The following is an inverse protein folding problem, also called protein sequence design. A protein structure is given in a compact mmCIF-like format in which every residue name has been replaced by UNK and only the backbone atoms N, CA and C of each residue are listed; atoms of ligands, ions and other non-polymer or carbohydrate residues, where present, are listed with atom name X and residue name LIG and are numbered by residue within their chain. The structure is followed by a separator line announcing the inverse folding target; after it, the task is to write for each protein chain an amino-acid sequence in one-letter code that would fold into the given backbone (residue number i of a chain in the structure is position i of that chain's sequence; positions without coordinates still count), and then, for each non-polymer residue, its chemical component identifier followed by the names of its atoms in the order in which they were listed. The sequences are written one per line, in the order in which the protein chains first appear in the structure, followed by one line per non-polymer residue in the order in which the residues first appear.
data_IF_096679456047
#
_entry.id   IF_096679456047
#
_cell.length_a   1.000
_cell.length_b   1.000
_cell.length_c   1.000
_cell.angle_alpha   90.00
_cell.angle_beta   90.00
_cell.angle_gamma   90.00
#
_symmetry.space_group_name_H-M   'P 1'
#
loop_
_entity.id
_entity.type
_entity.pdbx_description
1 polymer ?
#
# COMPACT_ATOMS: atom_id res chain seq x y z
N UNK A 1 8.09 -52.38 -34.69
CA UNK A 1 8.80 -52.64 -35.78
C UNK A 1 9.22 -51.26 -36.27
N UNK A 2 10.98 -50.40 -35.80
CA UNK A 2 11.65 -49.25 -36.15
C UNK A 2 12.13 -49.50 -37.75
N UNK A 3 12.50 -48.50 -38.10
CA UNK A 3 13.55 -47.36 -37.69
C UNK A 3 13.58 -45.71 -37.88
N UNK A 4 13.84 -44.51 -37.08
CA UNK A 4 14.98 -44.75 -36.78
C UNK A 4 16.23 -44.21 -37.14
N UNK A 5 16.12 -42.89 -37.85
CA UNK A 5 17.80 -42.41 -38.32
C UNK A 5 18.19 -41.08 -38.40
N UNK A 6 19.11 -40.31 -37.25
CA UNK A 6 19.84 -39.56 -37.62
C UNK A 6 20.18 -38.10 -38.46
N UNK A 7 20.27 -37.31 -37.66
CA UNK A 7 20.86 -36.45 -37.78
C UNK A 7 21.50 -35.72 -39.02
N UNK A 8 21.52 -34.48 -39.13
CA UNK A 8 22.72 -33.29 -39.41
C UNK A 8 22.23 -31.93 -39.73
N UNK A 9 23.38 -31.29 -39.16
CA UNK A 9 22.83 -29.59 -39.00
C UNK A 9 23.54 -29.00 -40.03
N UNK A 10 23.08 -27.92 -40.88
CA UNK A 10 23.33 -26.43 -41.33
C UNK A 10 22.88 -25.24 -41.70
N UNK A 11 23.43 -24.42 -40.86
CA UNK A 11 22.89 -23.11 -40.86
C UNK A 11 22.62 -22.60 -42.27
N UNK A 12 21.87 -22.04 -42.71
CA UNK A 12 22.20 -19.95 -43.43
C UNK A 12 21.07 -19.50 -43.23
N UNK A 13 21.08 -18.31 -43.16
CA UNK A 13 20.68 -17.14 -43.93
C UNK A 13 19.31 -16.69 -43.66
N UNK A 14 18.84 -16.18 -42.52
CA UNK A 14 17.70 -15.14 -42.46
C UNK A 14 17.82 -14.17 -43.38
N UNK A 15 17.00 -13.32 -44.63
CA UNK A 15 16.58 -12.28 -45.32
C UNK A 15 15.23 -12.07 -44.54
N UNK A 16 15.33 -10.79 -43.78
CA UNK A 16 13.96 -9.74 -43.64
C UNK A 16 14.23 -9.03 -44.94
N UNK A 17 12.85 -8.89 -45.04
CA UNK A 17 12.33 -7.89 -46.12
C UNK A 17 12.20 -6.89 -45.11
N UNK A 18 12.84 -5.81 -45.89
CA UNK A 18 12.28 -4.35 -45.16
C UNK A 18 11.00 -3.63 -44.99
N UNK A 19 9.64 -3.68 -44.62
CA UNK A 19 8.83 -3.17 -45.41
C UNK A 19 9.28 -1.38 -45.02
N UNK A 20 9.43 -0.32 -46.15
CA UNK A 20 9.66 0.78 -46.37
C UNK A 20 8.78 1.79 -45.19
N UNK A 21 9.38 2.37 -44.52
CA UNK A 21 8.50 3.02 -43.64
C UNK A 21 9.03 4.50 -44.07
N UNK A 22 8.00 4.96 -45.06
CA UNK A 22 8.59 7.07 -45.72
C UNK A 22 8.61 7.92 -44.39
N UNK A 23 8.97 8.34 -44.08
CA UNK A 23 9.64 9.44 -43.13
C UNK A 23 8.60 10.49 -43.89
N UNK A 24 7.77 10.86 -43.53
CA UNK A 24 7.58 12.56 -43.98
C UNK A 24 7.77 13.52 -43.18
N UNK A 25 8.45 14.23 -43.85
CA UNK A 25 9.16 15.44 -43.07
C UNK A 25 8.45 16.36 -42.59
N UNK A 26 8.80 16.67 -41.23
CA UNK A 26 7.80 17.37 -40.33
C UNK A 26 8.54 18.51 -40.79
N UNK A 27 7.63 20.11 -41.48
CA UNK A 27 7.84 20.99 -41.56
C UNK A 27 7.63 21.77 -40.19
N UNK A 28 8.69 21.89 -39.84
CA UNK A 28 9.05 22.91 -38.68
C UNK A 28 8.23 24.26 -38.85
N UNK A 29 6.91 24.21 -37.81
CA UNK A 29 6.19 25.50 -37.26
C UNK A 29 6.87 26.02 -36.51
N UNK A 30 7.79 27.29 -36.21
CA UNK A 30 7.85 28.08 -35.49
C UNK A 30 6.60 28.45 -34.56
N UNK A 31 6.38 28.21 -33.01
CA UNK A 31 5.77 28.61 -32.54
C UNK A 31 5.11 28.17 -31.06
N UNK A 32 5.50 27.46 -30.38
CA UNK A 32 4.86 27.15 -28.85
C UNK A 32 5.87 26.39 -27.95
N UNK A 33 6.60 27.02 -27.49
CA UNK A 33 6.91 26.47 -25.66
C UNK A 33 6.08 25.72 -24.89
N UNK A 34 6.21 24.56 -25.68
CA UNK A 34 5.57 23.14 -24.98
C UNK A 34 6.27 23.00 -23.28
N UNK A 35 5.88 23.35 -22.55
CA UNK A 35 7.06 23.39 -21.17
C UNK A 35 6.73 21.76 -20.49
N UNK A 36 7.66 21.12 -20.42
CA UNK A 36 6.77 19.53 -20.10
C UNK A 36 5.93 19.44 -19.31
N UNK A 37 5.38 18.66 -19.25
CA UNK A 37 4.00 18.32 -18.36
C UNK A 37 4.40 18.00 -16.46
N UNK A 38 3.62 19.68 -15.78
CA UNK A 38 4.32 20.06 -14.65
C UNK A 38 3.90 18.82 -13.44
N UNK A 39 4.97 17.94 -12.81
CA UNK A 39 4.61 17.03 -11.94
C UNK A 39 3.91 17.68 -11.15
N UNK A 40 2.53 16.90 -11.44
CA UNK A 40 1.78 17.38 -9.77
C UNK A 40 2.11 17.48 -8.74
N UNK A 41 2.83 18.70 -7.91
CA UNK A 41 3.11 19.18 -6.52
C UNK A 41 2.30 18.28 -5.72
N UNK A 42 3.02 17.11 -4.47
CA UNK A 42 1.80 16.88 -3.96
C UNK A 42 1.34 17.95 -3.15
N UNK A 43 0.18 18.15 -2.59
CA UNK A 43 -0.77 19.30 -2.07
C UNK A 43 -0.59 19.33 -1.08
N UNK A 44 -1.37 17.78 -0.44
CA UNK A 44 -1.14 17.18 0.60
C UNK A 44 0.02 17.33 1.87
N UNK A 45 -0.06 17.46 2.71
CA UNK A 45 1.27 17.39 4.04
C UNK A 45 0.38 16.39 5.13
N UNK A 46 1.65 15.63 5.85
CA UNK A 46 1.00 14.65 7.38
C UNK A 46 -0.05 15.14 7.71
N UNK A 47 0.30 16.68 8.11
CA UNK A 47 -0.53 17.38 9.06
C UNK A 47 -2.19 17.49 8.90
N UNK A 48 -2.08 18.11 7.37
CA UNK A 48 -3.44 18.25 6.53
C UNK A 48 -4.20 17.08 6.89
N UNK A 49 -3.30 15.39 5.94
CA UNK A 49 -3.90 14.20 6.31
C UNK A 49 -4.31 13.65 7.92
N UNK A 50 -3.78 14.13 8.77
CA UNK A 50 -3.70 13.98 9.56
C UNK A 50 -5.17 14.63 10.57
N UNK A 51 -5.38 15.46 10.20
CA UNK A 51 -6.70 16.05 10.32
C UNK A 51 -7.80 15.88 10.03
N UNK A 52 -8.14 15.47 8.53
CA UNK A 52 -9.24 15.25 7.95
C UNK A 52 -9.10 13.55 8.38
N UNK A 53 -8.04 12.68 8.83
CA UNK A 53 -8.79 11.63 9.83
C UNK A 53 -8.92 11.79 11.18
N UNK A 54 -8.73 12.59 11.78
CA UNK A 54 -9.46 13.64 13.11
C UNK A 54 -10.51 13.44 13.07
N UNK A 55 -10.88 14.55 12.14
CA UNK A 55 -12.48 14.91 11.68
C UNK A 55 -13.45 13.93 11.49
N UNK A 56 -13.20 12.48 10.74
CA UNK A 56 -13.65 11.11 10.07
C UNK A 56 -13.90 12.17 8.66
N UNK A 57 -13.31 13.39 7.88
CA UNK A 57 -13.56 13.34 6.37
C UNK A 57 -13.61 12.70 5.38
N UNK A 58 -14.37 12.10 5.16
CA UNK A 58 -14.69 10.75 3.77
C UNK A 58 -13.72 11.59 2.66
N UNK A 59 -12.81 10.98 1.51
CA UNK A 59 -12.12 11.43 1.04
C UNK A 59 -13.14 12.33 -0.23
N UNK A 60 -14.13 11.98 -0.56
CA UNK A 60 -14.95 12.95 -1.51
C UNK A 60 -15.25 14.07 -0.69
N UNK A 61 -15.45 14.15 0.76
CA UNK A 61 -15.70 15.39 1.51
C UNK A 61 -14.39 15.98 2.07
N UNK A 62 -13.57 15.52 1.90
CA UNK A 62 -11.49 16.41 1.73
C UNK A 62 -11.34 16.92 0.29
N UNK A 63 -11.94 16.47 -0.56
CA UNK A 63 -11.70 16.87 -1.80
C UNK A 63 -12.62 18.03 -2.11
N UNK A 64 -13.66 18.19 -1.84
CA UNK A 64 -14.68 19.10 -1.82
C UNK A 64 -14.33 20.84 -0.54
N UNK A 65 -13.30 20.44 0.41
CA UNK A 65 -13.02 21.26 1.17
C UNK A 65 -11.78 21.99 0.36
N UNK A 66 -11.02 21.17 0.23
CA UNK A 66 -10.14 21.32 -0.77
C UNK A 66 -9.82 22.29 -1.70
N UNK A 67 -10.77 21.80 -2.54
CA UNK A 67 -11.66 22.41 -3.87
C UNK A 67 -12.09 24.13 -3.51
N UNK A 68 -12.81 24.00 -2.45
CA UNK A 68 -13.24 25.43 -1.95
C UNK A 68 -12.38 26.13 -1.37
N UNK A 69 -11.24 25.77 -0.41
CA UNK A 69 -10.15 25.97 -0.06
C UNK A 69 -9.51 26.59 -1.41
N UNK A 70 -9.62 26.25 -2.79
CA UNK A 70 -8.14 26.36 -4.03
C UNK A 70 -9.63 27.80 -4.37
N UNK A 71 -10.40 27.71 -4.58
CA UNK A 71 -11.36 28.65 -5.63
C UNK A 71 -10.98 29.88 -4.12
N UNK A 72 -11.08 29.92 -2.91
CA UNK A 72 -10.93 30.89 -2.55
C UNK A 72 -9.57 31.74 -2.86
N UNK A 73 -8.32 30.87 -2.60
CA UNK A 73 -6.96 30.90 -2.64
C UNK A 73 -6.34 31.32 -4.26
N UNK A 74 -6.90 30.69 -5.05
CA UNK A 74 -6.73 31.00 -6.34
C UNK A 74 -7.33 31.27 -7.49
N UNK A 75 -7.19 32.48 -8.44
CA UNK A 75 -7.78 32.65 -9.44
C UNK A 75 -7.78 31.63 -10.37
N UNK A 76 -6.76 30.54 -10.70
CA UNK A 76 -6.48 29.51 -11.78
C UNK A 76 -7.11 28.19 -11.35
N UNK A 77 -8.51 28.04 -11.96
CA UNK A 77 -9.24 26.35 -12.25
C UNK A 77 -7.71 25.85 -12.28
N UNK A 78 -6.74 25.64 -12.91
CA UNK A 78 -6.45 24.44 -13.77
C UNK A 78 -4.96 23.26 -12.84
N UNK A 79 -5.14 24.24 -11.51
CA UNK A 79 -4.47 23.02 -10.62
C UNK A 79 -5.79 21.76 -9.96
N UNK A 80 -6.75 21.96 -10.10
CA UNK A 80 -8.34 21.30 -9.63
C UNK A 80 -8.06 20.24 -10.70
N UNK A 81 -7.82 20.26 -12.12
CA UNK A 81 -7.61 18.92 -12.87
C UNK A 81 -6.62 17.54 -11.95
N UNK A 82 -5.95 17.78 -11.37
CA UNK A 82 -5.69 16.17 -11.06
C UNK A 82 -6.65 15.64 -10.22
N UNK A 83 -6.56 14.62 -10.18
CA UNK A 83 -7.51 13.25 -9.61
C UNK A 83 -7.38 13.23 -8.18
N UNK A 84 -7.96 14.66 -7.41
CA UNK A 84 -7.76 15.06 -6.26
C UNK A 84 -8.40 13.92 -4.93
N UNK A 85 -9.49 13.02 -5.48
CA UNK A 85 -9.83 11.79 -4.62
C UNK A 85 -8.73 10.87 -4.67
N UNK A 86 -8.50 10.82 -5.68
CA UNK A 86 -7.08 9.48 -6.23
C UNK A 86 -6.34 10.13 -5.54
N UNK A 87 -5.35 11.10 -4.92
CA UNK A 87 -4.37 11.63 -4.33
C UNK A 87 -4.97 11.44 -3.05
N UNK A 88 -5.54 12.25 -2.67
CA UNK A 88 -5.99 12.67 -1.19
C UNK A 88 -5.80 10.73 -0.34
N UNK A 89 -6.71 10.30 -1.17
CA UNK A 89 -6.88 8.35 -0.75
C UNK A 89 -5.39 7.50 -0.52
N UNK A 90 -4.69 7.73 -1.34
CA UNK A 90 -3.16 7.64 -1.89
C UNK A 90 -2.41 8.16 -0.35
N UNK A 91 -2.38 9.50 -0.22
CA UNK A 91 -1.46 9.96 0.68
C UNK A 91 -1.98 9.37 2.19
N UNK A 92 -3.28 9.03 2.38
CA UNK A 92 -4.00 9.19 3.34
C UNK A 92 -3.39 7.59 4.08
N UNK A 93 -3.62 6.64 2.75
CA UNK A 93 -3.12 5.54 3.11
C UNK A 93 -1.24 4.70 3.48
N UNK A 94 -0.85 6.19 2.76
CA UNK A 94 0.91 6.14 2.91
C UNK A 94 1.09 7.04 4.67
N UNK A 95 0.28 7.85 4.44
CA UNK A 95 0.47 8.71 5.91
C UNK A 95 -0.01 7.12 6.77
N UNK A 96 -0.86 6.65 7.14
CA UNK A 96 -1.17 5.60 8.05
C UNK A 96 -0.35 4.48 7.83
N UNK A 97 0.37 4.26 6.73
CA UNK A 97 0.90 2.96 6.45
C UNK A 97 2.21 3.65 7.43
N UNK A 98 2.93 4.81 7.38
CA UNK A 98 4.25 5.59 8.00
C UNK A 98 3.80 5.49 9.55
N UNK A 99 2.86 6.24 9.74
CA UNK A 99 2.48 6.37 11.27
C UNK A 99 2.44 4.61 12.22
N UNK A 100 1.63 3.95 11.31
CA UNK A 100 1.62 2.12 11.92
C UNK A 100 3.32 2.01 12.24
N UNK A 101 4.09 1.94 11.01
CA UNK A 101 5.44 1.46 11.44
C UNK A 101 6.68 2.67 12.77
N UNK A 102 5.98 3.53 12.93
CA UNK A 102 6.54 4.66 13.66
C UNK A 102 5.99 4.35 14.91
N UNK A 103 4.70 3.82 15.24
CA UNK A 103 4.13 3.60 16.35
C UNK A 103 5.01 2.24 17.07
N UNK A 104 5.11 1.18 15.83
CA UNK A 104 5.93 0.16 15.86
C UNK A 104 7.27 0.25 16.52
N UNK A 105 7.94 1.52 16.08
CA UNK A 105 9.27 1.49 16.09
C UNK A 105 9.56 2.21 17.56
N UNK A 106 8.07 3.12 18.56
CA UNK A 106 8.52 4.09 19.23
C UNK A 106 7.62 2.42 20.84
N UNK A 107 7.62 1.73 20.36
CA UNK A 107 6.97 0.78 21.42
C UNK A 107 7.91 0.06 22.00
N UNK A 108 8.10 0.66 23.52
CA UNK A 108 8.29 0.34 24.53
C UNK A 108 7.30 -0.51 25.41
N UNK A 109 8.04 -1.90 25.14
CA UNK A 109 7.61 -3.01 25.82
C UNK A 109 8.10 -2.91 26.97
N UNK A 110 7.10 -3.97 28.16
CA UNK A 110 7.53 -3.79 29.61
C UNK A 110 8.57 -5.16 29.32
N UNK A 111 9.43 -5.50 30.52
CA UNK A 111 10.06 -6.69 30.60
C UNK A 111 9.53 -8.04 31.09
N UNK A 112 8.52 -8.06 31.37
CA UNK A 112 6.97 -9.23 30.54
C UNK A 112 5.75 -9.01 29.99
N UNK A 113 5.45 -9.63 29.04
CA UNK A 113 4.17 -9.10 28.57
C UNK A 113 3.31 -10.42 28.57
N UNK A 114 1.87 -9.94 28.55
CA UNK A 114 0.94 -11.27 28.10
C UNK A 114 0.60 -10.91 26.79
N UNK A 115 -0.10 -11.42 26.03
CA UNK A 115 -0.09 -11.75 25.10
C UNK A 115 -1.72 -12.16 24.86
N UNK A 116 -2.65 -11.46 24.31
CA UNK A 116 -4.31 -11.91 24.17
C UNK A 116 -4.70 -11.87 22.80
N UNK A 117 -5.03 -13.44 22.24
CA UNK A 117 -5.38 -13.35 20.70
C UNK A 117 -7.06 -14.00 20.49
N UNK A 118 -7.92 -13.22 20.19
CA UNK A 118 -9.44 -13.51 20.22
C UNK A 118 -9.39 -14.88 19.07
N UNK A 119 -10.40 -15.51 19.85
CA UNK A 119 -10.83 -16.65 19.38
C UNK A 119 -11.68 -16.59 18.30
N UNK A 120 -12.32 -15.30 17.63
CA UNK A 120 -13.18 -14.79 16.59
C UNK A 120 -12.57 -14.09 15.42
N UNK A 121 -12.93 -14.83 14.35
CA UNK A 121 -11.83 -14.17 13.29
C UNK A 121 -12.76 -12.74 12.96
N UNK A 122 -12.06 -11.52 12.34
CA UNK A 122 -13.10 -11.08 11.38
C UNK A 122 -12.17 -11.24 9.75
N UNK A 123 -13.60 -10.98 9.31
CA UNK A 123 -13.62 -10.96 7.75
C UNK A 123 -12.98 -9.62 6.86
N UNK A 124 -12.27 -9.90 5.93
CA UNK A 124 -11.39 -8.71 5.17
C UNK A 124 -13.05 -8.10 4.95
N UNK A 125 -13.02 -6.68 5.03
CA UNK A 125 -13.68 -5.74 3.99
C UNK A 125 -13.46 -5.59 2.86
N UNK A 126 -12.18 -6.21 1.94
CA UNK A 126 -12.47 -5.74 0.63
C UNK A 126 -13.21 -7.00 -0.30
N UNK A 127 -14.02 -7.59 -0.12
CA UNK A 127 -14.67 -8.66 -0.67
C UNK A 127 -14.07 -9.06 -1.95
N UNK A 128 -12.75 -9.47 -2.35
CA UNK A 128 -11.86 -9.84 -3.47
C UNK A 128 -11.82 -10.89 -3.11
N UNK A 129 -11.64 -12.20 -1.66
CA UNK A 129 -10.52 -12.83 -1.34
C UNK A 129 -11.07 -13.39 -0.24
N UNK A 130 -11.32 -14.51 0.19
CA UNK A 130 -12.05 -14.89 1.44
C UNK A 130 -10.85 -14.76 2.68
N UNK A 131 -10.38 -14.07 3.45
CA UNK A 131 -9.11 -13.90 4.06
C UNK A 131 -9.37 -13.08 5.61
N UNK A 132 -9.18 -13.79 6.61
CA UNK A 132 -9.38 -14.05 7.85
C UNK A 132 -8.09 -12.87 8.11
N UNK A 133 -8.95 -12.54 9.61
CA UNK A 133 -8.32 -11.72 10.46
C UNK A 133 -8.06 -11.67 11.77
N UNK A 134 -7.05 -12.29 11.98
CA UNK A 134 -6.85 -12.43 13.59
C UNK A 134 -6.12 -11.04 14.42
N UNK A 135 -7.13 -10.93 15.14
CA UNK A 135 -6.24 -9.67 16.25
C UNK A 135 -5.79 -10.22 17.20
N UNK A 136 -4.51 -9.46 17.30
CA UNK A 136 -3.33 -9.77 18.59
C UNK A 136 -3.05 -8.80 19.90
N UNK A 137 -4.03 -8.85 20.83
CA UNK A 137 -3.44 -7.66 21.88
C UNK A 137 -2.59 -7.75 22.47
N UNK A 138 -1.05 -7.04 22.88
CA UNK A 138 0.34 -7.52 23.88
C UNK A 138 -0.14 -6.23 24.50
N UNK A 139 -0.07 -7.08 25.83
CA UNK A 139 -0.14 -5.57 27.19
C UNK A 139 1.11 -6.36 28.21
N UNK A 140 1.27 -5.26 28.86
CA UNK A 140 2.67 -5.49 29.94
C UNK A 140 2.71 -4.01 30.94
N UNK A 141 3.43 -4.98 32.06
CA UNK A 141 3.09 -3.58 33.17
C UNK A 141 3.27 -2.45 32.56
N UNK A 142 2.38 -1.38 33.37
CA UNK A 142 3.21 0.08 32.88
C UNK A 142 3.45 0.31 31.29
N UNK A 143 2.97 -0.31 30.19
CA UNK A 143 3.29 -0.17 28.90
C UNK A 143 1.85 -0.30 28.25
N UNK A 144 1.53 0.84 26.99
CA UNK A 144 0.29 1.02 26.40
C UNK A 144 0.31 -0.44 25.75
N UNK A 145 -1.03 -1.21 25.73
CA UNK A 145 -1.48 -2.04 25.22
C UNK A 145 -1.18 -2.15 23.51
N UNK A 146 -0.56 -2.52 23.04
CA UNK A 146 -0.76 -2.50 21.61
C UNK A 146 -1.44 -3.79 20.92
N UNK A 147 -2.21 -3.36 19.84
CA UNK A 147 -3.35 -4.01 19.35
C UNK A 147 -2.34 -4.29 17.55
N UNK A 148 -2.61 -5.60 17.24
CA UNK A 148 -2.38 -5.99 15.81
C UNK A 148 -2.98 -6.71 15.11
N UNK A 149 -3.06 -6.43 13.63
CA UNK A 149 -4.22 -7.79 13.07
C UNK A 149 -3.72 -8.11 12.05
N UNK A 150 -3.21 -9.76 12.14
CA UNK A 150 -2.44 -10.48 11.21
C UNK A 150 -3.56 -11.24 10.15
N UNK A 151 -3.45 -10.60 9.32
CA UNK A 151 -4.06 -11.69 7.93
C UNK A 151 -3.94 -13.23 7.52
N UNK A 152 -4.69 -13.63 7.33
CA UNK A 152 -4.44 -14.66 7.65
C UNK A 152 -5.49 -16.20 6.07
N UNK A 153 -4.93 -16.42 5.49
CA UNK A 153 -5.43 -17.59 4.30
C UNK A 153 -6.72 -18.05 4.83
N UNK A 154 -6.83 -18.61 5.62
CA UNK A 154 -7.93 -19.42 6.38
C UNK A 154 -7.96 -19.14 8.42
N UNK A 155 -8.86 -19.80 8.87
CA UNK A 155 -9.23 -19.88 10.21
C UNK A 155 -8.82 -21.08 10.77
N UNK A 156 -7.78 -21.70 10.35
CA UNK A 156 -7.59 -23.11 10.72
C UNK A 156 -6.41 -23.13 12.24
N UNK A 157 -6.83 -23.11 13.13
CA UNK A 157 -6.08 -23.20 14.19
C UNK A 157 -4.57 -23.17 14.55
N UNK A 158 -4.06 -24.45 13.33
CA UNK A 158 -2.76 -24.19 13.24
C UNK A 158 -2.19 -22.71 12.21
N UNK A 159 -2.87 -22.31 10.91
CA UNK A 159 -2.51 -20.88 10.77
C UNK A 159 -2.96 -19.61 12.05
N UNK A 160 -3.48 -19.50 12.57
CA UNK A 160 -3.89 -18.66 13.82
C UNK A 160 -2.73 -19.05 14.62
N UNK A 161 -2.05 -20.01 15.02
CA UNK A 161 -0.90 -19.87 16.17
C UNK A 161 0.36 -19.72 15.44
N UNK A 162 0.79 -20.14 14.66
CA UNK A 162 1.58 -19.88 13.77
C UNK A 162 1.59 -18.42 13.38
N UNK A 163 0.67 -17.47 13.31
CA UNK A 163 0.63 -16.17 12.98
C UNK A 163 0.30 -15.17 14.07
N UNK A 164 0.31 -15.81 15.48
CA UNK A 164 0.74 -15.24 16.51
C UNK A 164 1.96 -15.26 17.37
N UNK A 165 2.84 -16.06 16.72
CA UNK A 165 4.23 -16.93 16.88
C UNK A 165 5.22 -15.81 16.03
N UNK A 166 4.47 -15.58 14.68
CA UNK A 166 4.86 -15.07 13.73
C UNK A 166 5.18 -13.29 14.32
N UNK A 167 3.66 -12.77 14.43
CA UNK A 167 3.51 -11.41 15.45
C UNK A 167 4.60 -11.14 16.39
N UNK A 168 4.77 -11.91 17.44
CA UNK A 168 5.44 -11.75 18.39
C UNK A 168 7.22 -11.84 17.79
N UNK A 169 8.04 -12.63 16.78
CA UNK A 169 8.69 -12.06 16.32
C UNK A 169 9.20 -11.09 15.45
N UNK A 170 8.16 -10.47 14.78
CA UNK A 170 8.11 -9.22 14.28
C UNK A 170 7.77 -8.01 15.22
N UNK A 171 7.66 -8.18 16.74
CA UNK A 171 7.95 -7.22 17.36
C UNK A 171 9.01 -7.33 18.31
N UNK A 172 9.78 -8.31 17.85
CA UNK A 172 10.94 -8.68 18.62
C UNK A 172 10.90 -9.09 20.48
N UNK A 173 9.40 -9.61 20.55
CA UNK A 173 9.21 -9.66 22.03
C UNK A 173 8.96 -11.42 22.45
N UNK A 174 9.18 -12.27 21.85
CA UNK A 174 8.80 -13.82 22.07
C UNK A 174 9.64 -14.08 23.34
N UNK A 175 11.10 -13.88 23.59
CA UNK A 175 11.59 -14.04 25.01
C UNK A 175 11.00 -13.38 26.45
N UNK A 176 9.74 -12.43 26.13
CA UNK A 176 9.50 -11.89 27.27
C UNK A 176 8.10 -12.14 27.55
N UNK A 177 6.81 -13.50 26.43
CA UNK A 177 6.04 -13.71 27.08
C UNK A 177 5.87 -14.64 28.02
N UNK A 178 5.37 -13.91 28.95
CA UNK A 178 5.02 -14.70 30.33
C UNK A 178 3.81 -15.87 30.12
N UNK A 179 2.45 -15.46 29.46
CA UNK A 179 1.63 -15.91 28.94
C UNK A 179 0.54 -15.37 28.05
N UNK A 180 0.18 -16.60 27.12
CA UNK A 180 -0.56 -16.56 26.07
C UNK A 180 -2.41 -16.64 26.41
N UNK A 181 -3.00 -15.70 26.17
CA UNK A 181 -4.61 -16.39 26.43
C UNK A 181 -5.68 -16.32 25.31
N UNK A 182 -6.26 -16.95 24.90
CA UNK A 182 -7.69 -16.76 24.19
C UNK A 182 -8.82 -16.31 24.41
#
# INVERSE_FOLDING_TARGET
MDPGDSSSASCSAKAEEKEEFHLQQEQRVVGTSVSPPMRAKNVITPGLAASLDRTKVSDRGAVFLLTKQLETLTTSRKMLTINCSSIIRRYRQKHRAMYALQLKADLKMSETVVVHWEGKLMQDLTNKKHVDRLPVLVSGKGAVPFLGVSKLANGTGRVRSNAVVAFLRELGIEDRVLAVFR
#
